data_IF_688000432601
#
_entry.id   IF_688000432601
#
_cell.length_a   1.000
_cell.length_b   1.000
_cell.length_c   1.000
_cell.angle_alpha   90.00
_cell.angle_beta   90.00
_cell.angle_gamma   90.00
#
_symmetry.space_group_name_H-M   'P 1'
#
loop_
_entity.id
_entity.type
_entity.pdbx_description
1 polymer ?
#
# COMPACT_ATOMS: atom_id res chain seq x y z
N UNK A 1 14.69 15.24 -0.64
CA UNK A 1 13.07 15.18 -0.51
C UNK A 1 13.14 14.54 0.67
N UNK A 2 13.88 15.36 1.77
CA UNK A 2 13.81 15.33 2.98
C UNK A 2 12.52 16.77 2.91
N UNK A 3 11.47 16.17 3.86
CA UNK A 3 9.79 17.03 3.62
C UNK A 3 9.17 16.67 2.58
N UNK A 4 9.35 16.36 1.44
CA UNK A 4 8.23 15.87 0.41
C UNK A 4 7.21 15.14 0.86
N UNK A 5 7.11 14.14 1.85
CA UNK A 5 6.04 13.91 2.30
C UNK A 5 5.18 15.41 3.01
N UNK A 6 5.69 15.65 3.91
CA UNK A 6 4.88 16.86 4.79
C UNK A 6 4.11 17.86 3.60
N UNK A 7 4.68 17.71 2.26
CA UNK A 7 4.14 18.79 1.34
C UNK A 7 3.11 17.92 1.16
N UNK A 8 3.23 16.96 0.39
CA UNK A 8 2.44 16.01 -0.37
C UNK A 8 0.69 16.11 1.07
N UNK A 9 1.60 15.51 2.46
CA UNK A 9 0.00 15.56 3.12
C UNK A 9 -0.31 16.42 3.49
N UNK A 10 -0.03 17.90 3.40
CA UNK A 10 -0.55 19.02 3.92
C UNK A 10 -1.53 19.48 2.73
N UNK A 11 -1.23 18.80 1.40
CA UNK A 11 -2.41 19.14 0.43
C UNK A 11 -3.49 18.66 0.67
N UNK A 12 -4.00 17.56 1.35
CA UNK A 12 -4.70 16.44 1.48
C UNK A 12 -5.28 17.28 2.61
N UNK A 13 -4.72 17.58 3.61
CA UNK A 13 -4.98 17.93 4.91
C UNK A 13 -5.84 19.88 4.57
N UNK A 14 -5.38 20.17 3.52
CA UNK A 14 -6.25 22.04 3.27
C UNK A 14 -7.25 21.36 2.27
N UNK A 15 -7.59 20.10 1.77
CA UNK A 15 -8.67 20.02 1.33
C UNK A 15 -9.99 18.74 2.32
N UNK A 16 -9.29 18.89 3.46
CA UNK A 16 -10.42 17.96 4.26
C UNK A 16 -10.11 16.28 3.56
N UNK A 17 -9.35 16.23 3.11
CA UNK A 17 -9.42 14.60 2.69
C UNK A 17 -8.08 13.94 3.58
N UNK A 18 -8.80 12.70 3.86
CA UNK A 18 -8.67 11.89 4.40
C UNK A 18 -7.28 10.69 3.87
N UNK A 19 -6.63 10.41 4.41
CA UNK A 19 -5.52 9.54 3.58
C UNK A 19 -5.85 7.63 4.39
N UNK A 20 -6.60 7.56 4.15
CA UNK A 20 -6.66 6.05 4.10
C UNK A 20 -5.29 4.88 4.52
N UNK A 21 -4.34 5.36 3.40
CA UNK A 21 -3.35 4.28 3.10
C UNK A 21 -2.33 5.00 2.85
N UNK A 22 -0.34 4.72 3.19
CA UNK A 22 0.28 5.60 2.47
C UNK A 22 1.25 5.10 2.48
N UNK A 23 1.47 4.52 1.27
CA UNK A 23 2.71 3.41 1.26
C UNK A 23 4.15 4.19 0.36
N UNK A 24 5.12 4.01 1.20
CA UNK A 24 6.46 4.90 0.10
C UNK A 24 7.66 3.70 0.24
N UNK A 25 7.96 3.96 -1.16
CA UNK A 25 8.97 2.65 -1.12
C UNK A 25 10.09 3.04 -2.41
N UNK A 26 11.05 2.75 -2.20
CA UNK A 26 12.37 2.98 -3.30
C UNK A 26 12.01 2.24 -4.91
N UNK A 27 11.90 2.88 -5.54
CA UNK A 27 12.00 2.05 -6.56
C UNK A 27 12.92 1.55 -7.27
N UNK A 28 13.00 1.26 -8.28
CA UNK A 28 14.06 0.03 -9.50
C UNK A 28 15.41 1.10 -9.37
N UNK A 29 15.13 2.20 -9.93
CA UNK A 29 16.01 3.71 -10.26
C UNK A 29 16.41 4.36 -8.47
N UNK A 30 17.57 3.88 -8.36
CA UNK A 30 18.20 4.89 -7.19
C UNK A 30 17.65 6.50 -7.27
N UNK A 31 17.50 6.63 -5.77
CA UNK A 31 16.97 7.64 -5.53
C UNK A 31 15.43 8.47 -6.59
N UNK A 32 14.75 7.61 -6.77
CA UNK A 32 13.29 7.79 -7.22
C UNK A 32 12.81 6.68 -6.16
N UNK A 33 11.33 7.70 -5.58
CA UNK A 33 10.42 6.66 -4.80
C UNK A 33 9.05 6.64 -4.74
N UNK A 34 8.50 6.00 -4.84
CA UNK A 34 6.84 5.95 -4.68
C UNK A 34 6.08 6.05 -4.02
N UNK A 35 5.08 6.92 -3.98
CA UNK A 35 3.92 6.79 -3.26
C UNK A 35 2.75 6.33 -3.60
N UNK A 36 2.14 5.40 -2.93
CA UNK A 36 1.30 5.11 -3.33
C UNK A 36 -0.09 5.32 -2.07
N UNK A 37 -0.55 6.26 -2.32
CA UNK A 37 -1.86 6.74 -1.81
C UNK A 37 -3.31 6.51 -1.87
N UNK A 38 -3.95 6.11 -0.87
CA UNK A 38 -5.57 5.68 -0.85
C UNK A 38 -6.05 6.73 -0.41
N UNK A 39 -7.18 7.30 -1.33
CA UNK A 39 -8.36 8.21 -0.15
C UNK A 39 -9.56 7.86 -0.66
N UNK A 40 -10.62 8.58 -0.42
CA UNK A 40 -12.26 8.15 -0.71
C UNK A 40 -12.43 10.05 -1.13
N UNK A 41 -12.52 10.01 -2.01
CA UNK A 41 -12.90 11.69 -3.13
C UNK A 41 -13.65 11.39 -3.95
N UNK A 42 -14.25 12.58 -4.22
CA UNK A 42 -15.09 12.43 -5.29
C UNK A 42 -13.65 13.12 -6.86
N UNK A 43 -14.16 12.10 -7.75
CA UNK A 43 -13.74 12.55 -8.98
C UNK A 43 -12.62 13.65 -8.99
N UNK A 44 -13.48 14.98 -9.19
CA UNK A 44 -13.26 16.45 -9.47
C UNK A 44 -12.30 16.83 -8.65
N UNK A 45 -12.27 16.29 -7.14
CA UNK A 45 -11.25 16.85 -6.09
C UNK A 45 -10.13 15.97 -6.48
N UNK A 46 -10.17 14.66 -6.36
CA UNK A 46 -8.99 13.78 -6.62
C UNK A 46 -8.13 14.32 -7.91
N UNK A 47 -8.85 14.91 -8.88
CA UNK A 47 -7.64 15.45 -10.22
C UNK A 47 -7.40 16.88 -9.22
N UNK A 48 -7.79 17.38 -8.58
CA UNK A 48 -7.58 18.54 -7.81
C UNK A 48 -6.50 18.62 -7.27
N UNK A 49 -6.40 17.80 -6.86
CA UNK A 49 -5.25 16.65 -5.76
C UNK A 49 -3.96 16.37 -6.16
N UNK A 50 -4.01 15.72 -7.45
CA UNK A 50 -2.98 15.40 -8.57
C UNK A 50 -2.45 16.16 -9.29
N UNK A 51 -3.40 17.23 -9.80
CA UNK A 51 -2.66 18.32 -10.55
C UNK A 51 -2.00 19.61 -9.22
N UNK A 52 -2.19 19.36 -8.30
CA UNK A 52 -1.36 19.98 -7.68
C UNK A 52 -0.03 19.45 -7.50
N UNK A 53 -0.46 18.20 -6.73
CA UNK A 53 0.99 17.41 -6.73
C UNK A 53 1.66 17.37 -7.63
N UNK A 54 1.31 17.03 -8.93
CA UNK A 54 2.13 16.49 -10.43
C UNK A 54 3.11 17.92 -10.44
N UNK A 55 2.44 19.36 -10.21
CA UNK A 55 3.49 20.41 -10.23
C UNK A 55 4.76 20.81 -9.04
N UNK A 56 5.30 20.07 -8.32
CA UNK A 56 5.61 20.04 -7.32
C UNK A 56 7.07 19.37 -8.04
N UNK A 57 7.88 20.44 -7.89
CA UNK A 57 9.70 20.20 -8.44
C UNK A 57 9.86 18.95 -8.29
N UNK A 58 10.18 18.30 -6.47
CA UNK A 58 10.28 17.48 -6.72
C UNK A 58 9.25 16.00 -6.69
N UNK A 59 8.69 16.12 -7.70
CA UNK A 59 7.27 15.23 -8.41
C UNK A 59 7.41 14.92 -9.71
N UNK A 60 8.22 13.48 -9.88
CA UNK A 60 8.39 13.32 -11.29
C UNK A 60 6.80 13.10 -12.34
N UNK A 61 5.68 12.46 -11.51
CA UNK A 61 4.71 12.42 -12.13
C UNK A 61 3.40 12.04 -11.05
N UNK A 62 2.08 12.12 -11.36
CA UNK A 62 1.45 11.95 -10.38
C UNK A 62 0.53 11.77 -11.29
N UNK A 63 -0.31 10.93 -10.73
CA UNK A 63 -1.71 10.34 -11.29
C UNK A 63 -2.23 9.38 -10.36
N UNK A 64 -3.79 9.49 -10.80
CA UNK A 64 -4.80 8.51 -9.73
C UNK A 64 -5.60 7.28 -10.66
N UNK A 65 -5.98 6.51 -9.79
CA UNK A 65 -6.83 5.63 -10.91
C UNK A 65 -7.42 4.95 -9.72
N UNK A 66 -8.80 4.61 -9.86
CA UNK A 66 -9.99 3.53 -10.09
C UNK A 66 -9.17 2.23 -9.36
N UNK A 67 -10.08 1.60 -8.16
CA UNK A 67 -9.57 0.04 -8.08
C UNK A 67 -9.75 -0.62 -9.36
N UNK A 68 -10.99 -0.40 -10.00
CA UNK A 68 -11.17 -1.17 -10.95
C UNK A 68 -10.03 -1.71 -12.19
N UNK A 69 -9.02 -0.07 -12.25
CA UNK A 69 -7.94 -0.13 -12.85
C UNK A 69 -6.67 -0.81 -12.62
N UNK A 70 -6.71 -1.11 -11.14
CA UNK A 70 -5.57 -1.36 -10.58
C UNK A 70 -5.30 -3.01 -10.06
N UNK A 71 -4.22 -3.65 -10.36
CA UNK A 71 -4.09 -4.55 -9.57
C UNK A 71 -2.88 -4.43 -8.52
N UNK A 72 -3.84 -4.94 -7.48
CA UNK A 72 -3.02 -4.26 -5.84
C UNK A 72 -3.40 -5.41 -4.92
N UNK A 73 -2.68 -5.35 -3.75
CA UNK A 73 -2.48 -6.08 -2.59
C UNK A 73 -1.73 -5.06 -1.59
N UNK A 74 -2.34 -6.16 -0.22
CA UNK A 74 -1.57 -5.65 0.74
C UNK A 74 -1.10 -6.93 1.27
N UNK A 75 -0.35 -6.62 2.31
CA UNK A 75 0.04 -7.88 3.20
C UNK A 75 -0.45 -7.35 4.71
N UNK A 76 -0.80 -8.14 5.53
CA UNK A 76 -1.14 -8.29 7.01
C UNK A 76 -0.70 -8.97 7.73
N UNK A 77 -0.04 -8.77 8.89
CA UNK A 77 0.47 -9.66 9.93
C UNK A 77 -0.60 -10.06 11.16
N UNK A 78 -0.62 -11.20 11.72
CA UNK A 78 -1.32 -11.30 13.00
C UNK A 78 -0.50 -11.76 13.82
N UNK A 79 -0.29 -11.34 15.35
CA UNK A 79 0.20 -12.22 16.10
C UNK A 79 -0.60 -12.77 17.20
N UNK A 80 -0.57 -14.21 17.01
CA UNK A 80 -1.27 -14.97 18.27
C UNK A 80 -0.12 -15.73 18.87
N UNK A 81 -0.92 -16.04 20.42
CA UNK A 81 -0.05 -16.85 21.42
C UNK A 81 -0.23 -18.33 20.94
N UNK A 82 1.07 -18.65 21.43
CA UNK A 82 1.77 -20.12 21.01
C UNK A 82 0.82 -21.24 21.64
N UNK A 83 0.68 -20.83 23.35
CA UNK A 83 -0.38 -21.56 24.07
C UNK A 83 -1.68 -22.10 23.80
N UNK A 84 -2.65 -21.02 23.48
CA UNK A 84 -3.52 -21.16 22.39
C UNK A 84 -3.66 -21.76 21.15
N UNK A 85 -2.92 -21.53 20.11
CA UNK A 85 -2.72 -22.17 18.84
C UNK A 85 -2.33 -23.74 19.07
N UNK A 86 -1.57 -23.95 19.52
CA UNK A 86 -0.83 -25.32 20.00
C UNK A 86 -2.19 -25.98 20.72
N UNK A 87 -3.09 -25.51 21.46
CA UNK A 87 -4.14 -25.95 22.43
C UNK A 87 -5.55 -26.02 21.70
N UNK A 88 -6.03 -24.97 20.73
CA UNK A 88 -7.01 -25.37 20.02
C UNK A 88 -7.27 -25.80 19.02
N UNK A 89 -6.06 -26.40 18.01
CA UNK A 89 -5.76 -26.89 16.95
C UNK A 89 -7.10 -26.51 15.59
N UNK A 90 -7.93 -25.41 15.66
CA UNK A 90 -8.78 -25.31 14.60
C UNK A 90 -7.98 -24.00 13.93
N UNK A 91 -6.71 -23.38 14.43
CA UNK A 91 -6.27 -22.22 13.51
C UNK A 91 -5.76 -22.79 12.38
N UNK A 92 -4.93 -23.97 12.37
CA UNK A 92 -4.59 -24.89 10.96
C UNK A 92 -5.70 -24.85 10.01
N UNK A 93 -7.21 -24.90 10.52
CA UNK A 93 -8.17 -24.84 8.92
C UNK A 93 -8.01 -23.55 8.86
N UNK A 94 -7.92 -22.28 10.04
CA UNK A 94 -8.05 -21.07 8.80
C UNK A 94 -6.73 -20.83 8.48
N UNK A 95 -5.52 -20.96 8.31
CA UNK A 95 -4.94 -20.67 7.89
C UNK A 95 -4.71 -21.43 6.42
N UNK A 96 -5.18 -22.99 5.73
CA UNK A 96 -5.46 -23.12 4.76
C UNK A 96 -6.47 -22.63 3.58
N UNK A 97 -7.50 -22.12 4.90
CA UNK A 97 -9.07 -21.54 4.08
C UNK A 97 -8.41 -20.14 3.97
N UNK A 98 -7.67 -19.38 4.15
CA UNK A 98 -6.97 -18.10 3.86
C UNK A 98 -5.57 -18.08 3.21
N UNK A 99 -5.13 -19.00 2.82
CA UNK A 99 -3.87 -19.27 2.50
C UNK A 99 -2.98 -18.50 2.91
N UNK A 100 -2.72 -18.16 4.48
CA UNK A 100 -2.29 -17.42 5.23
C UNK A 100 -0.96 -18.49 5.16
N UNK A 101 0.05 -17.84 5.86
CA UNK A 101 1.34 -18.32 5.87
C UNK A 101 1.93 -18.19 7.49
N UNK A 102 2.53 -19.04 8.18
CA UNK A 102 3.55 -19.06 9.27
C UNK A 102 4.85 -17.88 9.03
N UNK A 103 4.81 -17.15 10.24
CA UNK A 103 6.62 -16.55 9.27
C UNK A 103 7.18 -17.04 10.78
N UNK A 104 6.61 -16.76 11.87
CA UNK A 104 7.56 -17.05 13.18
C UNK A 104 6.61 -18.09 13.82
N UNK A 105 7.28 -18.95 14.69
CA UNK A 105 6.59 -19.39 15.78
C UNK A 105 7.74 -19.87 16.80
N UNK A 106 7.51 -19.14 17.36
CA UNK A 106 8.25 -19.71 19.05
C UNK A 106 8.07 -19.56 20.52
N UNK A 107 8.24 -19.91 21.77
CA UNK A 107 7.75 -20.08 23.02
C UNK A 107 5.98 -19.35 23.66
N UNK A 108 6.49 -18.12 22.87
CA UNK A 108 5.15 -16.90 23.20
C UNK A 108 4.40 -16.66 22.37
N UNK A 109 4.76 -16.56 20.76
CA UNK A 109 3.97 -16.30 19.58
C UNK A 109 3.83 -17.49 18.65
N UNK A 110 3.05 -17.00 17.89
CA UNK A 110 3.19 -16.97 16.41
C UNK A 110 2.87 -16.18 15.90
N UNK A 111 3.04 -15.91 14.61
CA UNK A 111 3.15 -14.44 13.44
C UNK A 111 2.57 -15.24 11.99
N UNK A 112 1.27 -15.28 12.02
CA UNK A 112 0.69 -15.52 10.38
C UNK A 112 1.04 -13.91 9.78
N UNK A 113 1.26 -14.77 8.09
CA UNK A 113 1.41 -13.48 6.78
C UNK A 113 -0.46 -13.84 6.58
N UNK A 114 -0.68 -12.59 5.67
CA UNK A 114 -1.67 -13.03 4.72
C UNK A 114 -1.82 -11.74 3.64
N UNK A 115 -1.21 -12.35 2.16
CA UNK A 115 -1.11 -11.06 1.47
C UNK A 115 -2.53 -11.51 0.80
N UNK A 116 -3.40 -10.35 0.57
CA UNK A 116 -4.62 -10.20 -0.61
C UNK A 116 -4.92 -9.12 -0.43
N UNK A 117 -6.57 -8.76 -0.62
CA UNK A 117 -7.30 -7.53 -0.84
C UNK A 117 -7.99 -7.22 0.96
N UNK A 118 -8.09 -5.94 1.16
CA UNK A 118 -8.91 -5.55 2.63
C UNK A 118 -9.73 -6.42 3.41
N UNK A 119 -10.28 -6.82 2.27
CA UNK A 119 -11.54 -7.86 2.67
C UNK A 119 -11.16 -9.14 2.99
N UNK A 120 -10.58 -9.42 2.69
CA UNK A 120 -9.73 -10.63 2.96
C UNK A 120 -8.85 -10.95 4.42
N UNK A 121 -7.87 -9.86 4.56
CA UNK A 121 -7.23 -9.61 5.55
C UNK A 121 -7.97 -9.29 6.73
N UNK A 122 -9.48 -8.70 6.64
CA UNK A 122 -10.33 -8.55 7.91
C UNK A 122 -10.95 -9.70 7.92
N UNK A 123 -11.39 -10.28 7.12
CA UNK A 123 -11.81 -11.72 7.25
C UNK A 123 -11.11 -12.52 8.15
N UNK A 124 -10.22 -12.62 7.95
CA UNK A 124 -8.94 -13.06 8.48
C UNK A 124 -8.91 -13.27 9.90
N UNK A 125 -8.79 -12.01 10.68
CA UNK A 125 -8.62 -11.18 11.29
C UNK A 125 -9.93 -11.18 12.85
N UNK A 126 -11.13 -11.06 11.69
CA UNK A 126 -12.60 -11.50 12.32
C UNK A 126 -12.26 -12.79 13.14
N UNK A 127 -12.28 -14.05 11.96
CA UNK A 127 -12.33 -15.32 12.61
C UNK A 127 -11.08 -15.97 13.85
N UNK A 128 -9.72 -14.85 13.59
CA UNK A 128 -9.09 -15.28 14.19
C UNK A 128 -9.33 -14.74 15.87
N UNK A 129 -9.91 -13.29 15.74
CA UNK A 129 -10.28 -12.90 16.66
C UNK A 129 -11.22 -13.74 17.89
N UNK A 130 -12.29 -14.52 17.15
CA UNK A 130 -13.33 -15.16 17.74
C UNK A 130 -12.97 -16.76 18.24
N UNK A 131 -12.22 -17.06 17.30
CA UNK A 131 -11.44 -18.29 17.45
C UNK A 131 -10.19 -18.43 18.65
N UNK A 132 -9.31 -17.25 18.74
CA UNK A 132 -8.21 -17.57 19.45
C UNK A 132 -8.20 -16.31 20.05
N UNK A 133 -8.60 -15.27 19.86
CA UNK A 133 -8.02 -13.71 19.71
C UNK A 133 -6.56 -13.71 19.22
N UNK A 134 -6.50 -12.12 18.80
CA UNK A 134 -5.19 -12.12 18.14
C UNK A 134 -5.04 -10.75 19.12
N UNK A 135 -3.44 -11.18 19.43
CA UNK A 135 -2.50 -9.94 20.30
C UNK A 135 -2.10 -8.61 19.60
N UNK A 136 -1.98 -9.00 18.42
CA UNK A 136 -1.49 -7.42 17.74
C UNK A 136 -2.06 -7.73 16.02
N UNK A 137 -2.26 -6.85 15.37
CA UNK A 137 -2.10 -6.82 13.88
C UNK A 137 -2.32 -6.08 13.49
N UNK A 138 -1.61 -6.00 12.08
CA UNK A 138 -0.81 -4.54 11.47
C UNK A 138 -1.30 -4.72 10.23
N UNK A 139 -1.48 -4.22 9.33
CA UNK A 139 -1.04 -3.96 7.54
C UNK A 139 -0.47 -3.32 7.15
N UNK A 140 0.22 -3.66 5.92
CA UNK A 140 1.35 -2.52 5.70
C UNK A 140 0.90 -1.53 4.91
N UNK A 141 -0.94 -1.29 4.51
CA UNK A 141 -0.78 -0.53 3.19
C UNK A 141 -0.95 -1.74 2.09
N UNK A 142 -1.84 -0.38 1.08
CA UNK A 142 -1.43 -0.73 -0.38
C UNK A 142 -0.72 -1.10 -1.07
N UNK A 143 0.19 -1.82 -2.37
CA UNK A 143 0.62 -2.12 -3.15
C UNK A 143 -0.35 -2.27 -4.54
N UNK A 144 0.38 -1.28 -5.77
CA UNK A 144 -0.82 -1.22 -6.26
C UNK A 144 0.11 -0.57 -8.10
N UNK A 145 -0.64 -1.67 -9.29
CA UNK A 145 -0.14 -1.09 -10.15
C UNK A 145 -1.22 -1.02 -11.39
N UNK A 146 -1.01 -0.51 -11.70
CA UNK A 146 -1.82 -0.09 -13.44
C UNK A 146 -2.24 -1.49 -14.17
N UNK A 147 -3.52 -1.75 -14.78
CA UNK A 147 -4.05 -3.18 -15.92
C UNK A 147 -3.30 -2.30 -17.19
N UNK A 148 -3.57 -1.29 -17.23
CA UNK A 148 -3.53 -0.73 -18.77
C UNK A 148 -1.63 -0.52 -19.11
N UNK A 149 -1.47 -0.57 -20.03
CA UNK A 149 -0.11 -1.05 -20.42
C UNK A 149 0.58 0.76 -20.52
N UNK A 150 1.22 1.14 -18.92
CA UNK A 150 1.71 2.32 -18.55
C UNK A 150 3.27 2.09 -19.36
N UNK A 151 3.48 3.44 -19.55
CA UNK A 151 4.99 3.70 -20.20
C UNK A 151 6.20 3.11 -18.31
N UNK A 152 6.97 2.67 -18.73
CA UNK A 152 8.19 2.03 -17.85
C UNK A 152 8.56 3.42 -17.04
N UNK A 153 9.20 3.02 -15.70
CA UNK A 153 10.05 4.40 -15.30
C UNK A 153 10.76 4.67 -16.44
N UNK A 154 11.74 3.73 -16.77
CA UNK A 154 13.12 4.46 -17.39
C UNK A 154 12.42 4.94 -18.93
N UNK A 155 11.30 4.47 -19.55
CA UNK A 155 11.14 5.08 -20.51
C UNK A 155 10.57 6.96 -20.29
N UNK A 156 9.69 6.65 -19.33
CA UNK A 156 9.28 7.91 -18.92
C UNK A 156 10.91 8.97 -18.64
N UNK A 157 11.62 8.60 -17.78
CA UNK A 157 12.66 9.50 -17.54
C UNK A 157 13.61 9.63 -18.86
N UNK A 158 14.15 8.64 -20.00
CA UNK A 158 14.18 8.78 -21.09
C UNK A 158 13.60 10.21 -22.53
N UNK A 159 12.17 9.99 -21.55
CA UNK A 159 11.16 11.06 -22.84
C UNK A 159 11.18 12.34 -21.69
N UNK A 160 11.26 12.76 -20.61
CA UNK A 160 11.64 13.99 -19.72
C UNK A 160 12.88 14.10 -20.17
N UNK A 161 14.22 13.71 -20.12
CA UNK A 161 15.70 14.27 -20.84
C UNK A 161 15.04 14.84 -22.36
N UNK A 162 15.05 13.90 -23.01
CA UNK A 162 14.95 14.58 -24.56
C UNK A 162 13.70 15.59 -24.38
N UNK A 163 12.78 15.88 -23.78
CA UNK A 163 12.07 17.30 -23.61
C UNK A 163 12.57 17.95 -23.01
N UNK A 164 13.86 18.04 -22.06
CA UNK A 164 14.58 19.13 -22.00
C UNK A 164 15.65 19.42 -22.59
N UNK A 165 16.59 18.07 -23.16
CA UNK A 165 17.23 18.88 -24.42
C UNK A 165 16.75 19.97 -25.78
N UNK A 166 15.13 19.54 -25.84
CA UNK A 166 14.84 20.59 -26.80
C UNK A 166 13.91 21.63 -26.65
N UNK A 167 14.04 21.79 -24.94
CA UNK A 167 13.79 22.99 -24.46
C UNK A 167 15.34 24.47 -24.52
N UNK A 168 16.36 23.42 -24.41
CA UNK A 168 17.28 24.26 -24.49
C UNK A 168 18.34 24.41 -25.42
N UNK A 169 17.54 24.25 -26.60
CA UNK A 169 18.07 24.41 -28.15
C UNK A 169 16.99 25.50 -28.56
#
# INVERSE_FOLDING_TARGET
>A
IVGLLNQITIIFTRRQLNIETLSVSPSAIKGIHKFTITTFADEDMIDKVVKQIDKRVDILKAYYNTDEDLVYQEIALYKLSTELFIKMGTVEGLIRKYNARILEMNETCVVLEKSGHYDETQALFNELSETIGVLQFIRSGRVAITKSKVERLSDMLADMERKLQEKQQ
#
